data_IF_171818798163
#
_entry.id   IF_171818798163
#
_cell.length_a   1.000
_cell.length_b   1.000
_cell.length_c   1.000
_cell.angle_alpha   90.00
_cell.angle_beta   90.00
_cell.angle_gamma   90.00
#
_symmetry.space_group_name_H-M   'P 1'
#
loop_
_entity.id
_entity.type
_entity.pdbx_description
1 polymer ?
#
# COMPACT_ATOMS: atom_id res chain seq x y z
N UNK A 1 15.24 19.77 25.83
CA UNK A 1 15.56 19.31 24.63
C UNK A 1 15.80 18.06 24.12
N UNK A 2 15.09 17.90 23.06
CA UNK A 2 14.45 16.31 22.86
C UNK A 2 15.70 16.04 21.95
N UNK A 3 16.50 15.20 22.18
CA UNK A 3 18.02 14.99 21.32
C UNK A 3 17.22 13.50 20.36
N UNK A 4 18.24 13.26 19.43
CA UNK A 4 17.89 12.50 18.52
C UNK A 4 18.60 11.72 18.89
N UNK A 5 18.78 10.09 19.19
CA UNK A 5 19.47 8.99 19.61
C UNK A 5 19.30 7.76 18.47
N UNK A 6 20.07 7.11 18.17
CA UNK A 6 20.40 5.74 17.63
C UNK A 6 20.87 4.97 18.33
N UNK A 7 19.86 4.35 18.73
CA UNK A 7 20.21 2.73 19.35
C UNK A 7 19.50 1.73 19.05
N UNK A 8 20.51 0.79 19.12
CA UNK A 8 20.33 -1.15 18.86
C UNK A 8 19.82 -1.79 20.93
N UNK A 9 18.85 -2.01 21.28
CA UNK A 9 18.83 -2.42 22.38
C UNK A 9 17.55 -3.28 22.37
N UNK A 10 17.28 -4.17 22.83
CA UNK A 10 16.29 -5.49 23.26
C UNK A 10 16.18 -5.15 24.98
N UNK A 11 14.76 -4.86 25.12
CA UNK A 11 14.11 -5.03 26.30
C UNK A 11 12.48 -4.24 25.98
N UNK A 12 11.71 -4.44 27.44
CA UNK A 12 10.30 -3.65 27.13
C UNK A 12 10.51 -1.95 27.68
N UNK A 13 9.23 -1.47 26.56
CA UNK A 13 9.89 -0.05 26.58
C UNK A 13 8.19 0.06 26.41
N UNK A 14 7.63 1.21 27.14
CA UNK A 14 6.94 2.35 26.25
C UNK A 14 6.88 3.18 26.08
N UNK A 15 6.75 4.07 24.89
CA UNK A 15 6.40 5.37 24.44
C UNK A 15 5.94 5.50 23.39
N UNK A 16 5.60 6.71 23.29
CA UNK A 16 4.51 7.79 22.02
C UNK A 16 5.52 8.27 21.45
N UNK A 17 6.03 8.46 20.20
CA UNK A 17 6.75 8.97 19.02
C UNK A 17 6.55 9.22 17.65
N UNK A 18 6.39 10.26 16.79
CA UNK A 18 6.77 10.21 16.17
C UNK A 18 7.71 10.11 14.73
N UNK A 19 8.08 9.48 14.09
CA UNK A 19 9.00 9.16 13.72
C UNK A 19 8.95 9.20 12.17
N UNK A 20 9.63 9.75 11.01
CA UNK A 20 9.47 9.40 9.87
C UNK A 20 10.81 8.37 8.88
N UNK A 21 11.11 7.37 8.82
CA UNK A 21 12.39 6.92 8.34
C UNK A 21 12.16 5.99 6.56
N UNK A 22 12.75 6.19 6.08
CA UNK A 22 12.76 5.58 4.76
C UNK A 22 14.28 4.32 5.58
N UNK A 23 14.18 3.48 5.56
CA UNK A 23 14.86 2.02 5.72
C UNK A 23 15.02 1.12 5.07
N UNK A 24 16.23 0.43 4.55
CA UNK A 24 16.35 -1.09 3.78
C UNK A 24 17.43 -1.60 4.91
N UNK A 25 16.02 -2.37 5.25
CA UNK A 25 16.23 -3.29 6.94
C UNK A 25 16.23 -4.84 6.76
N UNK A 26 17.42 -5.53 7.21
CA UNK A 26 17.64 -7.16 7.17
C UNK A 26 16.97 -7.47 8.86
N UNK A 27 16.02 -7.86 8.66
CA UNK A 27 15.49 -7.68 10.88
C UNK A 27 15.91 -8.60 11.22
N UNK A 28 15.51 -8.38 12.63
CA UNK A 28 14.81 -9.58 13.97
C UNK A 28 14.51 -8.70 14.76
N UNK A 29 13.57 -9.93 15.40
CA UNK A 29 12.46 -9.06 16.35
C UNK A 29 12.73 -9.57 18.10
N UNK A 30 11.62 -8.98 18.77
CA UNK A 30 11.67 -8.91 20.27
C UNK A 30 10.46 -7.94 20.71
N UNK A 31 9.15 -7.92 20.96
CA UNK A 31 8.22 -7.37 21.64
C UNK A 31 8.26 -7.41 22.85
N UNK A 32 7.34 -6.08 23.14
CA UNK A 32 6.44 -6.01 24.27
C UNK A 32 5.91 -4.44 24.12
N UNK A 33 4.47 -4.29 24.49
CA UNK A 33 3.61 -3.13 23.50
C UNK A 33 3.10 -2.02 24.55
N UNK A 34 2.92 -0.67 24.11
CA UNK A 34 1.99 -0.03 23.73
C UNK A 34 2.23 1.01 23.05
N UNK A 35 0.69 1.51 22.39
CA UNK A 35 0.48 2.77 21.08
C UNK A 35 1.35 3.83 21.04
N UNK A 36 1.31 4.91 20.46
CA UNK A 36 0.18 4.97 18.73
C UNK A 36 1.22 6.17 17.88
N UNK A 37 1.02 5.28 16.78
CA UNK A 37 1.74 6.57 15.33
C UNK A 37 1.35 5.82 14.04
N UNK A 38 0.76 6.43 13.32
CA UNK A 38 0.44 6.71 11.94
C UNK A 38 1.82 6.82 10.97
N UNK A 39 2.72 6.20 10.83
CA UNK A 39 3.61 5.84 9.72
C UNK A 39 3.20 5.22 8.23
N UNK A 40 2.73 5.63 7.16
CA UNK A 40 2.50 5.02 6.00
C UNK A 40 3.55 5.44 4.71
N UNK A 41 4.61 4.14 4.56
CA UNK A 41 5.90 4.43 3.86
C UNK A 41 5.21 3.68 2.70
N UNK A 42 5.82 4.32 1.23
CA UNK A 42 5.83 3.45 0.26
C UNK A 42 6.98 2.30 0.04
N UNK A 43 6.91 1.32 0.39
CA UNK A 43 7.83 -0.02 0.20
C UNK A 43 7.73 -0.68 -1.21
N UNK A 44 8.91 -0.41 -2.32
CA UNK A 44 8.68 -1.44 -2.87
C UNK A 44 9.92 -2.81 -2.49
N UNK A 45 8.57 -3.79 -1.85
CA UNK A 45 9.26 -5.10 -1.55
C UNK A 45 9.64 -6.06 -2.51
N UNK A 46 11.16 -6.52 -2.46
CA UNK A 46 12.10 -8.05 -2.68
C UNK A 46 10.99 -8.12 -1.64
N UNK A 47 10.11 -9.52 -2.02
CA UNK A 47 9.92 -10.89 -1.00
C UNK A 47 11.20 -11.28 -0.69
N UNK A 48 11.65 -10.63 0.48
CA UNK A 48 13.17 -12.30 1.22
C UNK A 48 11.62 -13.08 1.81
N UNK A 49 12.57 -14.40 1.34
CA UNK A 49 12.29 -15.34 1.58
C UNK A 49 12.10 -15.24 3.36
N UNK A 50 10.98 -15.68 4.39
CA UNK A 50 10.43 -15.81 5.60
C UNK A 50 11.73 -15.58 6.34
N UNK A 51 12.18 -15.60 7.33
CA UNK A 51 13.32 -16.58 8.07
C UNK A 51 12.33 -17.51 8.78
N UNK A 52 13.55 -18.58 8.64
CA UNK A 52 12.69 -19.83 8.98
C UNK A 52 11.56 -19.63 9.93
N UNK A 53 10.63 -19.94 9.86
CA UNK A 53 9.69 -19.97 11.11
C UNK A 53 8.27 -18.81 10.98
N UNK A 54 8.76 -17.78 10.35
CA UNK A 54 7.42 -17.06 10.09
C UNK A 54 6.51 -17.39 9.22
N UNK A 55 4.99 -17.69 9.78
CA UNK A 55 3.69 -18.12 8.91
C UNK A 55 3.06 -17.35 9.12
N UNK A 56 2.91 -16.71 7.84
CA UNK A 56 1.69 -15.97 7.31
C UNK A 56 0.29 -16.05 7.66
N UNK A 57 -0.09 -15.26 8.93
CA UNK A 57 -2.05 -16.03 9.12
C UNK A 57 -2.48 -15.34 8.12
N UNK A 58 -2.49 -14.43 7.24
CA UNK A 58 -3.46 -14.42 6.35
C UNK A 58 -2.98 -13.24 5.21
N UNK A 59 -3.37 -13.14 4.15
CA UNK A 59 -2.56 -11.87 2.92
C UNK A 59 -3.87 -10.79 2.81
N UNK A 60 -3.70 -9.85 2.52
CA UNK A 60 -4.75 -8.63 3.03
C UNK A 60 -4.16 -8.01 1.25
N UNK A 61 -5.05 -8.13 -0.03
CA UNK A 61 -4.40 -7.55 -1.07
C UNK A 61 -5.30 -6.29 -1.04
N UNK A 62 -4.50 -5.12 -1.49
CA UNK A 62 -5.43 -3.48 -1.77
C UNK A 62 -4.88 -3.24 -3.29
N UNK A 63 -6.14 -3.06 -3.71
CA UNK A 63 -6.23 -2.82 -5.26
C UNK A 63 -4.89 -3.27 -5.77
N UNK A 64 -4.35 -4.62 -5.73
CA UNK A 64 -3.54 -5.33 -6.15
C UNK A 64 -3.37 -4.94 -7.83
N UNK A 65 -2.48 -3.80 -8.08
CA UNK A 65 -2.27 -4.04 -9.52
C UNK A 65 -0.70 -4.90 -10.79
N UNK A 66 -1.03 -5.35 -11.39
CA UNK A 66 -0.73 -6.27 -12.07
C UNK A 66 -0.83 -7.87 -11.78
N UNK A 67 -1.20 -8.20 -10.39
CA UNK A 67 -1.85 -9.59 -9.93
C UNK A 67 -3.20 -9.98 -10.43
N UNK A 68 -4.40 -9.45 -10.43
CA UNK A 68 -5.36 -9.79 -11.56
C UNK A 68 -5.37 -9.40 -12.70
N UNK A 69 -4.70 -8.24 -13.17
CA UNK A 69 -5.44 -7.69 -14.33
C UNK A 69 -4.20 -6.57 -14.89
N UNK A 70 -3.68 -6.26 -15.80
CA UNK A 70 -2.88 -5.19 -16.30
C UNK A 70 -3.45 -3.91 -16.36
N UNK A 71 -2.87 -2.93 -16.22
CA UNK A 71 -2.74 -1.51 -16.05
C UNK A 71 -3.49 -1.12 -17.24
N UNK A 72 -4.38 0.22 -17.15
CA UNK A 72 -5.47 0.95 -18.40
C UNK A 72 -4.37 1.43 -19.12
N UNK A 73 -4.32 1.54 -20.30
CA UNK A 73 -3.24 2.46 -21.21
C UNK A 73 -3.95 4.06 -21.10
N UNK A 74 -4.67 4.09 -20.46
CA UNK A 74 -4.81 5.83 -20.00
C UNK A 74 -4.10 6.12 -19.05
N UNK A 75 -3.97 5.11 -17.56
CA UNK A 75 -3.64 5.47 -16.47
C UNK A 75 -1.93 5.39 -16.52
N UNK A 76 -0.96 4.29 -17.33
CA UNK A 76 0.15 4.83 -18.09
C UNK A 76 0.49 6.50 -18.71
N UNK A 77 -0.42 6.31 -19.68
CA UNK A 77 -0.03 7.79 -20.21
C UNK A 77 0.33 9.25 -19.23
N UNK A 78 -1.43 8.81 -18.47
CA UNK A 78 -1.24 10.08 -17.43
C UNK A 78 -0.01 10.03 -16.57
N UNK A 79 0.63 8.80 -15.89
CA UNK A 79 1.86 8.66 -15.17
C UNK A 79 3.13 9.51 -15.39
N UNK A 80 3.18 8.97 -17.08
CA UNK A 80 4.26 8.75 -17.69
C UNK A 80 5.10 10.02 -17.25
N UNK A 81 4.51 11.58 -17.24
CA UNK A 81 4.83 12.69 -16.94
C UNK A 81 5.60 12.80 -15.68
N UNK A 82 5.10 12.00 -14.81
CA UNK A 82 5.47 11.86 -13.39
C UNK A 82 6.84 11.17 -13.58
N UNK A 83 6.54 10.30 -14.35
CA UNK A 83 8.43 9.19 -13.98
C UNK A 83 9.08 9.78 -14.86
N UNK A 84 8.71 10.56 -15.86
CA UNK A 84 10.16 10.48 -16.47
C UNK A 84 10.80 11.87 -15.59
N UNK A 85 9.93 13.10 -15.41
CA UNK A 85 10.53 14.18 -14.67
C UNK A 85 9.82 14.27 -13.79
N UNK A 86 10.04 13.98 -12.30
CA UNK A 86 8.88 14.18 -11.22
C UNK A 86 9.77 15.61 -10.76
N UNK A 87 8.49 16.31 -10.64
CA UNK A 87 8.12 17.45 -9.79
C UNK A 87 7.09 17.81 -8.54
N UNK A 88 6.35 18.53 -7.72
CA UNK A 88 5.62 18.16 -6.80
C UNK A 88 4.44 18.56 -7.47
N UNK A 89 4.21 19.51 -7.76
CA UNK A 89 2.75 19.77 -8.99
C UNK A 89 2.82 18.45 -9.97
N UNK A 90 3.89 18.21 -10.72
CA UNK A 90 3.00 16.51 -11.35
C UNK A 90 2.59 15.48 -10.15
N UNK A 91 3.25 15.36 -9.41
CA UNK A 91 3.14 14.18 -8.36
C UNK A 91 1.35 14.77 -7.53
N UNK A 92 1.36 15.94 -7.39
CA UNK A 92 0.40 16.28 -7.35
C UNK A 92 -1.17 16.27 -8.43
N UNK A 93 -0.62 16.79 -8.85
CA UNK A 93 -2.12 16.86 -10.22
C UNK A 93 -2.36 15.62 -10.34
N UNK A 94 -0.76 14.76 -10.88
CA UNK A 94 -1.54 13.00 -11.22
C UNK A 94 -2.36 12.73 -9.89
N UNK A 95 -1.98 12.47 -8.93
CA UNK A 95 -2.79 11.77 -7.36
C UNK A 95 -4.13 12.85 -7.45
N UNK A 96 -4.35 14.00 -7.78
CA UNK A 96 -5.36 14.62 -7.90
C UNK A 96 -6.83 14.03 -9.15
N UNK A 97 -5.53 13.86 -10.33
CA UNK A 97 -6.65 13.18 -10.97
C UNK A 97 -6.77 11.91 -11.18
N UNK A 98 -5.97 11.36 -10.28
CA UNK A 98 -6.16 9.49 -10.13
C UNK A 98 -7.18 9.21 -9.32
N UNK A 99 -6.97 10.20 -8.03
CA UNK A 99 -8.82 9.86 -6.69
C UNK A 99 -9.22 10.70 -7.53
N UNK A 100 -9.64 11.42 -8.44
CA UNK A 100 -11.03 12.21 -9.00
C UNK A 100 -11.39 13.38 -8.48
N UNK A 101 -10.37 14.07 -7.80
CA UNK A 101 -10.85 14.94 -6.31
C UNK A 101 -10.01 16.21 -7.17
N UNK A 102 -10.35 17.60 -6.69
CA UNK A 102 -10.46 18.68 -7.43
C UNK A 102 -9.29 19.33 -7.14
N UNK A 103 -8.22 18.90 -7.69
CA UNK A 103 -6.88 19.26 -7.30
C UNK A 103 -5.90 18.78 -6.57
N UNK A 104 -4.79 19.27 -5.98
CA UNK A 104 -3.67 18.77 -5.11
C UNK A 104 -4.25 18.97 -3.62
N UNK A 105 -4.70 20.37 -3.33
CA UNK A 105 -5.49 20.61 -1.67
C UNK A 105 -6.47 19.47 -1.82
N UNK A 106 -7.40 19.06 -2.56
CA UNK A 106 -8.46 18.36 -1.87
C UNK A 106 -8.14 16.92 -1.61
N UNK A 107 -6.97 16.74 -1.94
CA UNK A 107 -6.02 15.37 -2.00
C UNK A 107 -5.46 15.50 -0.70
N UNK A 108 -5.14 16.24 -0.17
CA UNK A 108 -4.71 16.63 0.85
C UNK A 108 -5.30 16.53 1.85
N UNK A 109 -6.84 17.32 2.09
CA UNK A 109 -7.69 17.31 2.90
C UNK A 109 -8.03 15.69 3.49
N UNK A 110 -8.26 15.45 1.84
CA UNK A 110 -9.08 13.70 1.93
C UNK A 110 -7.67 12.64 2.55
N UNK A 111 -6.42 12.81 2.56
CA UNK A 111 -5.37 11.55 2.84
C UNK A 111 -4.78 11.96 3.52
N UNK A 112 -4.76 13.71 4.02
CA UNK A 112 -3.89 14.04 5.68
C UNK A 112 -2.61 14.73 4.51
N UNK A 113 -2.65 15.96 4.83
CA UNK A 113 -1.76 16.80 4.68
C UNK A 113 0.14 16.45 4.66
N UNK A 114 0.46 15.57 5.60
CA UNK A 114 1.47 14.51 5.63
C UNK A 114 2.13 14.16 4.89
N UNK A 115 0.81 13.04 4.56
CA UNK A 115 1.27 12.22 3.82
C UNK A 115 0.95 12.88 2.16
N UNK A 116 0.08 13.35 1.73
CA UNK A 116 0.36 14.29 1.01
C UNK A 116 1.94 15.12 0.57
N UNK A 117 2.35 15.77 1.98
CA UNK A 117 3.85 16.46 1.50
C UNK A 117 5.28 15.35 1.31
N UNK A 118 4.48 14.34 1.90
CA UNK A 118 6.07 13.18 1.68
C UNK A 118 5.34 12.70 0.08
N UNK A 119 4.73 12.62 -0.38
CA UNK A 119 4.33 12.58 -1.37
C UNK A 119 5.05 12.96 -2.41
N UNK A 120 4.95 14.41 -2.55
CA UNK A 120 5.55 15.27 -3.39
C UNK A 120 7.03 15.64 -3.22
N UNK A 121 7.16 15.14 -1.60
CA UNK A 121 9.02 14.92 -1.54
C UNK A 121 9.77 14.15 -2.52
N UNK A 122 8.86 13.33 -3.07
CA UNK A 122 9.62 12.40 -3.56
C UNK A 122 10.20 12.28 -5.09
N UNK A 123 9.92 13.87 -5.17
CA UNK A 123 10.60 14.30 -6.80
C UNK A 123 11.79 14.83 -6.18
N UNK A 124 12.33 14.84 -5.17
CA UNK A 124 13.87 15.12 -4.46
C UNK A 124 14.69 13.70 -4.43
N UNK A 125 14.13 12.87 -4.74
CA UNK A 125 14.72 11.32 -4.28
C UNK A 125 15.16 11.03 -6.06
N UNK A 126 16.51 10.25 -5.81
CA UNK A 126 16.71 9.83 -6.97
C UNK A 126 15.70 8.67 -8.06
N UNK A 127 15.52 9.29 -9.24
CA UNK A 127 14.96 8.47 -9.73
C UNK A 127 15.32 6.96 -10.32
N UNK A 128 14.69 6.27 -9.66
CA UNK A 128 14.87 4.50 -9.73
C UNK A 128 13.47 4.17 -10.83
N UNK A 129 14.43 3.17 -11.71
CA UNK A 129 13.48 2.42 -12.64
C UNK A 129 12.55 1.72 -11.78
N UNK A 130 10.93 1.97 -12.44
CA UNK A 130 10.01 1.09 -11.64
C UNK A 130 10.32 -0.28 -11.57
N UNK A 131 10.48 -1.39 -10.62
CA UNK A 131 10.48 -2.73 -10.43
C UNK A 131 8.89 -2.98 -10.96
N UNK A 132 8.98 -3.62 -12.63
CA UNK A 132 8.53 -4.10 -13.11
C UNK A 132 8.48 -6.05 -13.21
N UNK A 133 7.88 -6.87 -13.31
CA UNK A 133 7.49 -8.20 -12.68
C UNK A 133 6.57 -8.82 -13.74
N UNK A 134 6.94 -10.41 -14.15
CA UNK A 134 6.19 -10.99 -14.63
C UNK A 134 4.92 -11.04 -12.84
N UNK A 135 3.69 -11.40 -13.31
CA UNK A 135 2.35 -11.45 -12.69
C UNK A 135 3.14 -12.80 -11.40
N UNK A 136 2.88 -12.74 -9.82
CA UNK A 136 3.06 -13.91 -9.24
C UNK A 136 2.43 -14.88 -9.63
N UNK A 137 2.75 -16.20 -9.17
CA UNK A 137 2.18 -17.45 -9.07
C UNK A 137 1.28 -17.58 -8.01
N UNK A 138 0.04 -17.49 -7.77
CA UNK A 138 -0.77 -17.45 -6.90
C UNK A 138 -1.13 -19.00 -6.57
N UNK A 139 -0.64 -19.63 -7.15
CA UNK A 139 -0.75 -21.51 -6.84
C UNK A 139 -0.29 -21.90 -5.16
N UNK A 140 0.93 -21.09 -5.08
CA UNK A 140 1.68 -21.30 -3.84
C UNK A 140 0.71 -20.71 -2.48
N UNK A 141 -0.78 -19.94 -2.85
CA UNK A 141 -1.58 -20.05 -1.76
C UNK A 141 -1.73 -20.89 -0.60
N UNK A 142 -2.14 -21.89 -1.70
CA UNK A 142 -2.59 -22.96 -0.55
C UNK A 142 -4.22 -22.80 0.03
N UNK A 143 -3.87 -22.98 1.58
CA UNK A 143 -5.24 -22.55 2.33
C UNK A 143 -4.90 -20.94 3.19
N UNK A 144 -4.25 -20.53 2.38
CA UNK A 144 -4.00 -19.00 3.56
C UNK A 144 -5.24 -18.10 3.32
N UNK A 145 -5.71 -18.13 3.90
CA UNK A 145 -6.82 -16.54 4.08
C UNK A 145 -6.49 -15.55 3.45
N UNK A 146 -7.42 -15.17 1.99
CA UNK A 146 -7.14 -14.50 1.47
C UNK A 146 -8.00 -13.35 1.58
N UNK A 147 -7.91 -11.95 1.64
CA UNK A 147 -8.77 -10.70 0.90
C UNK A 147 -8.33 -9.71 0.23
N UNK A 148 -9.41 -9.20 -0.73
CA UNK A 148 -8.54 -8.40 -2.24
C UNK A 148 -9.68 -7.22 -2.09
N UNK A 149 -9.73 -6.62 -1.76
CA UNK A 149 -10.13 -5.34 -2.00
C UNK A 149 -9.59 -4.15 -2.97
N UNK A 150 -10.71 -4.15 -3.59
CA UNK A 150 -10.41 -3.07 -4.82
C UNK A 150 -11.05 -1.48 -5.01
N UNK A 151 -10.58 -0.83 -4.92
CA UNK A 151 -10.70 0.64 -5.64
C UNK A 151 -11.71 0.27 -6.32
N UNK A 152 -13.07 0.73 -6.07
CA UNK A 152 -14.34 0.72 -7.45
C UNK A 152 -14.09 2.14 -7.96
N UNK A 153 -13.22 3.25 -8.11
CA UNK A 153 -13.36 4.09 -8.94
C UNK A 153 -11.15 4.34 -9.34
N UNK A 154 -10.33 3.08 -9.17
CA UNK A 154 -9.56 2.74 -9.44
C UNK A 154 -9.09 3.45 -10.69
N UNK A 155 -8.08 4.29 -10.96
CA UNK A 155 -7.75 4.48 -12.85
C UNK A 155 -6.72 3.72 -13.08
N UNK A 156 -6.40 2.65 -12.33
CA UNK A 156 -5.22 1.76 -12.77
C UNK A 156 -5.80 0.50 -13.50
N UNK A 157 -6.67 0.07 -13.00
CA UNK A 157 -7.45 -0.77 -13.90
C UNK A 157 -9.05 -1.08 -13.97
N UNK A 158 -9.82 -2.09 -14.25
CA UNK A 158 -11.19 -2.16 -13.95
C UNK A 158 -11.65 -2.81 -13.22
N UNK A 159 -11.85 -1.80 -11.92
CA UNK A 159 -12.04 -2.93 -10.66
C UNK A 159 -13.01 -4.33 -10.65
N UNK A 160 -14.46 -4.25 -11.31
CA UNK A 160 -15.28 -5.17 -11.38
C UNK A 160 -14.13 -6.40 -12.40
N UNK A 161 -13.95 -6.04 -13.36
CA UNK A 161 -13.48 -7.07 -14.35
C UNK A 161 -12.56 -7.69 -13.63
N UNK A 162 -11.65 -6.52 -12.19
CA UNK A 162 -10.08 -7.78 -12.06
C UNK A 162 -11.02 -8.16 -10.69
N UNK A 163 -11.72 -7.76 -10.37
CA UNK A 163 -12.35 -8.66 -9.01
C UNK A 163 -12.87 -9.92 -9.47
N UNK A 164 -13.47 -9.91 -10.34
CA UNK A 164 -13.95 -11.51 -11.87
C UNK A 164 -12.59 -11.94 -11.79
N UNK A 165 -11.76 -11.58 -12.25
CA UNK A 165 -10.49 -12.29 -12.08
C UNK A 165 -9.60 -12.47 -10.98
N UNK A 166 -9.92 -12.19 -10.42
CA UNK A 166 -9.82 -12.70 -8.76
C UNK A 166 -10.25 -13.81 -8.59
N UNK A 167 -11.89 -13.48 -8.42
CA UNK A 167 -12.15 -14.96 -8.42
C UNK A 167 -12.10 -15.97 -8.43
N UNK A 168 -11.70 -16.24 -10.20
CA UNK A 168 -11.07 -17.04 -10.88
C UNK A 168 -9.91 -18.05 -10.64
N UNK A 169 -9.03 -16.58 -10.39
CA UNK A 169 -7.88 -16.98 -10.40
C UNK A 169 -7.23 -17.61 -8.18
N UNK A 170 -8.06 -16.93 -7.40
CA UNK A 170 -7.73 -17.68 -6.39
C UNK A 170 -8.39 -18.82 -5.31
N UNK A 171 -8.03 -19.53 -4.62
CA UNK A 171 -8.81 -20.69 -3.85
C UNK A 171 -10.18 -20.47 -3.36
N UNK A 172 -10.71 -20.78 -3.48
CA UNK A 172 -12.39 -21.24 -2.86
C UNK A 172 -12.24 -20.90 -1.37
N UNK A 173 -12.93 -19.60 -0.82
CA UNK A 173 -12.93 -19.23 0.53
C UNK A 173 -12.22 -18.16 0.36
N UNK A 174 -11.58 -17.26 -0.64
CA UNK A 174 -11.49 -16.13 -0.60
C UNK A 174 -11.93 -14.80 -0.25
N UNK A 175 -12.17 -13.73 -0.24
CA UNK A 175 -13.24 -13.00 -0.11
C UNK A 175 -12.19 -12.21 -0.95
N UNK A 176 -13.41 -11.50 -1.57
CA UNK A 176 -12.82 -10.30 -2.77
C UNK A 176 -14.18 -9.25 -2.66
N UNK A 177 -13.89 -8.24 -2.65
CA UNK A 177 -14.59 -6.82 -2.66
C UNK A 177 -14.53 -5.77 -3.31
N UNK A 178 -15.13 -4.55 -3.61
CA UNK A 178 -15.16 -3.82 -4.38
C UNK A 178 -15.27 -2.24 -3.79
N UNK A 179 -14.94 -1.84 -3.43
CA UNK A 179 -14.94 -0.28 -2.44
C UNK A 179 -16.01 0.55 -3.37
N UNK A 180 -16.42 1.04 -3.18
CA UNK A 180 -17.04 2.03 -4.62
C UNK A 180 -16.74 3.11 -4.57
N UNK A 181 -16.34 3.76 -3.65
CA UNK A 181 -15.99 5.14 -3.44
C UNK A 181 -14.26 5.28 -3.78
N UNK A 182 -13.78 4.33 -3.11
CA UNK A 182 -12.30 4.24 -3.08
C UNK A 182 -11.42 4.83 -4.58
N UNK A 183 -10.15 5.71 -4.36
CA UNK A 183 -9.36 5.71 -5.44
C UNK A 183 -8.32 4.56 -5.23
N UNK A 184 -7.56 4.92 -5.97
CA UNK A 184 -5.81 3.74 -5.62
C UNK A 184 -4.98 4.27 -4.76
N UNK A 185 -4.24 5.23 -5.36
CA UNK A 185 -3.40 6.20 -4.26
C UNK A 185 -3.84 6.18 -3.18
N UNK A 186 -5.14 6.83 -2.38
CA UNK A 186 -5.34 7.56 -1.45
C UNK A 186 -6.26 6.48 -0.59
N UNK A 187 -6.84 4.94 -1.12
CA UNK A 187 -7.12 3.82 -0.72
C UNK A 187 -7.33 3.89 0.48
N UNK A 188 -5.82 3.39 1.27
CA UNK A 188 -5.53 2.62 2.38
C UNK A 188 -6.06 3.94 3.84
N UNK A 189 -6.12 5.62 3.04
CA UNK A 189 -6.32 6.74 3.83
C UNK A 189 -7.92 7.06 3.91
N UNK A 190 -8.39 7.02 2.62
CA UNK A 190 -9.79 7.15 2.41
C UNK A 190 -10.67 6.04 2.99
N UNK A 191 -10.80 5.00 2.25
CA UNK A 191 -11.38 3.68 3.47
C UNK A 191 -10.46 3.00 4.08
N UNK A 192 -10.19 3.71 5.65
CA UNK A 192 -9.15 2.88 6.36
C UNK A 192 -10.24 2.15 7.14
N UNK A 193 -11.71 2.41 7.17
CA UNK A 193 -12.25 1.71 8.03
C UNK A 193 -12.46 -0.08 7.19
N UNK A 194 -12.69 0.21 6.02
CA UNK A 194 -12.79 -1.35 5.28
C UNK A 194 -11.53 -1.74 5.30
N UNK A 195 -10.49 -0.98 5.01
CA UNK A 195 -9.38 -1.94 5.36
C UNK A 195 -8.86 -2.84 6.37
N UNK A 196 -9.31 -1.78 7.80
CA UNK A 196 -8.77 -2.48 8.94
C UNK A 196 -9.86 -3.62 9.20
N UNK A 197 -11.27 -3.27 8.65
CA UNK A 197 -12.04 -4.58 9.01
C UNK A 197 -11.79 -5.66 8.06
N UNK A 198 -10.78 -5.88 7.10
CA UNK A 198 -10.45 -6.83 6.09
C UNK A 198 -9.60 -7.31 6.73
N UNK A 199 -8.52 -6.64 7.61
CA UNK A 199 -7.32 -7.30 8.00
C UNK A 199 -7.96 -7.71 9.49
N UNK A 200 -8.66 -7.09 9.90
CA UNK A 200 -9.38 -8.13 11.04
C UNK A 200 -10.09 -9.12 11.29
N UNK A 201 -10.88 -9.71 10.17
CA UNK A 201 -11.46 -10.18 9.63
C UNK A 201 -10.63 -11.71 8.91
N UNK A 202 -9.72 -11.12 8.33
CA UNK A 202 -8.45 -12.26 7.46
C UNK A 202 -7.67 -13.00 8.61
N UNK A 203 -7.19 -12.36 9.67
CA UNK A 203 -6.16 -12.67 10.62
C UNK A 203 -7.92 -13.73 11.21
N UNK A 204 -8.77 -13.61 11.37
CA UNK A 204 -9.75 -14.26 12.51
C UNK A 204 -9.94 -15.75 11.96
N UNK A 205 -10.16 -16.11 10.50
CA UNK A 205 -10.10 -16.71 9.65
C UNK A 205 -8.46 -17.71 9.51
N UNK A 206 -7.59 -17.47 9.99
CA UNK A 206 -6.26 -18.11 10.12
C UNK A 206 -6.40 -19.34 11.34
#
# INVERSE_FOLDING_TARGET
SPGCGAGSGGGPGSGSGCGAGSGSGSGCGAGSGSGSGCGAGSGSGAGAPAAPGVRLEGLVLLDPTQVFGGFRPAYLVRALPMLLRPTPGRIGGFLAWESGLAGPQAVADAAGPDWFRLQEATAGFPTVRPVTGPRPDLRGLGRLPVTVLFAGRSRCHDARRTARAAAAALPPGARIEVVPDAAHHVFPLTAAEAVAEAVATTSATA
#
